data_IF_821565790664
#
_entry.id   IF_821565790664
#
_cell.length_a   1.000
_cell.length_b   1.000
_cell.length_c   1.000
_cell.angle_alpha   90.00
_cell.angle_beta   90.00
_cell.angle_gamma   90.00
#
_symmetry.space_group_name_H-M   'P 1'
#
loop_
_entity.id
_entity.type
_entity.pdbx_description
1 polymer ?
#
# COMPACT_ATOMS: atom_id res chain seq x y z
N UNK A 1 -7.52 8.48 12.43
CA UNK A 1 -5.99 7.85 11.77
C UNK A 1 -5.76 6.58 12.40
N UNK A 2 -5.29 5.31 11.27
CA UNK A 2 -4.52 4.78 11.69
C UNK A 2 -3.30 4.63 11.75
N UNK A 3 -2.50 4.02 12.82
CA UNK A 3 -1.27 3.93 13.14
C UNK A 3 -0.52 3.25 12.01
N UNK A 4 0.52 3.81 11.64
CA UNK A 4 1.45 2.87 10.93
C UNK A 4 1.90 1.31 11.12
N UNK A 5 2.25 1.35 12.54
CA UNK A 5 2.76 0.53 13.59
C UNK A 5 1.36 -0.20 13.80
N UNK A 6 0.18 -0.15 13.51
CA UNK A 6 -0.98 -1.10 13.34
C UNK A 6 -0.59 -1.84 12.41
N UNK A 7 -0.22 -1.88 11.09
CA UNK A 7 -0.24 -2.25 10.25
C UNK A 7 0.98 -3.52 9.89
N UNK A 8 1.00 -4.72 9.93
CA UNK A 8 1.41 -5.58 9.96
C UNK A 8 1.95 -6.76 8.80
N UNK A 9 3.32 -7.15 8.45
CA UNK A 9 3.46 -7.64 7.22
C UNK A 9 3.50 -9.44 8.09
N UNK A 10 2.49 -10.24 7.61
CA UNK A 10 2.47 -11.78 7.90
C UNK A 10 2.95 -11.89 6.19
N UNK A 11 3.41 -11.76 5.51
CA UNK A 11 3.57 -12.01 4.07
C UNK A 11 5.63 -11.22 3.46
N UNK A 12 6.57 -11.48 3.05
CA UNK A 12 7.68 -10.63 3.00
C UNK A 12 7.88 -10.89 1.28
N UNK A 13 6.43 -11.66 0.57
CA UNK A 13 6.79 -11.53 -1.09
C UNK A 13 5.63 -11.02 -2.02
N UNK A 14 5.57 -10.52 -2.78
CA UNK A 14 4.92 -10.24 -4.02
C UNK A 14 4.39 -11.25 -4.84
N UNK A 15 3.50 -11.95 -5.38
CA UNK A 15 3.09 -13.14 -6.18
C UNK A 15 2.88 -12.34 -7.32
N UNK A 16 3.09 -12.83 -8.30
CA UNK A 16 3.48 -12.19 -10.29
C UNK A 16 3.25 -13.09 -10.94
N UNK A 17 1.79 -13.67 -10.98
CA UNK A 17 1.15 -15.24 -11.87
C UNK A 17 1.88 -16.61 -10.67
N UNK A 18 2.68 -17.34 -11.48
CA UNK A 18 3.14 -18.37 -10.93
C UNK A 18 4.29 -18.17 -10.02
N UNK A 19 4.64 -16.76 -10.04
CA UNK A 19 6.26 -17.26 -9.52
C UNK A 19 6.19 -15.85 -8.40
N UNK A 20 6.72 -15.72 -7.48
CA UNK A 20 6.94 -14.31 -6.25
C UNK A 20 8.33 -14.10 -6.44
N UNK A 21 8.23 -12.91 -5.62
CA UNK A 21 9.59 -11.78 -5.65
C UNK A 21 9.69 -11.28 -4.25
N UNK A 22 10.61 -11.19 -3.22
CA UNK A 22 10.65 -10.63 -1.93
C UNK A 22 10.67 -9.26 -2.69
N UNK A 23 10.14 -8.41 -0.86
CA UNK A 23 9.49 -7.40 -0.66
C UNK A 23 10.79 -7.03 -0.93
N UNK A 24 11.51 -5.59 -1.53
CA UNK A 24 12.43 -5.15 -0.98
C UNK A 24 12.40 -4.01 0.29
N UNK A 25 13.37 -4.08 0.90
CA UNK A 25 13.16 -3.28 2.21
C UNK A 25 12.19 -1.93 2.43
N UNK A 26 12.37 -1.34 1.69
CA UNK A 26 12.62 0.34 1.19
C UNK A 26 11.33 0.51 0.62
N UNK A 27 10.37 -0.53 0.20
CA UNK A 27 8.93 -0.86 0.10
C UNK A 27 7.90 -1.32 0.81
N UNK A 28 8.21 -1.69 1.95
CA UNK A 28 7.45 -2.02 3.11
C UNK A 28 6.88 -0.39 3.67
N UNK A 29 7.44 0.46 3.77
CA UNK A 29 7.16 1.44 4.29
C UNK A 29 6.20 2.36 3.49
N UNK A 30 6.71 2.68 2.10
CA UNK A 30 5.38 3.16 0.71
C UNK A 30 4.09 2.02 0.58
N UNK A 31 4.09 0.91 1.00
CA UNK A 31 2.95 -0.30 0.90
C UNK A 31 2.06 0.02 1.96
N UNK A 32 2.84 0.16 2.97
CA UNK A 32 1.71 0.71 4.61
C UNK A 32 1.33 1.99 4.26
N UNK A 33 1.88 2.85 4.19
CA UNK A 33 1.33 4.36 3.65
C UNK A 33 0.36 3.61 2.71
N UNK A 34 0.59 3.55 1.26
CA UNK A 34 -0.28 3.86 0.95
C UNK A 34 -2.16 3.09 1.17
N UNK A 35 -1.32 1.68 1.97
CA UNK A 35 -3.06 0.89 2.54
C UNK A 35 -3.50 2.03 3.21
N UNK A 36 -2.85 2.48 4.30
CA UNK A 36 -3.38 3.38 5.46
C UNK A 36 -4.18 4.17 4.36
N UNK A 37 -3.89 5.12 3.23
CA UNK A 37 -4.43 6.25 2.79
C UNK A 37 -6.10 5.62 2.58
N UNK A 38 -6.06 4.31 1.72
CA UNK A 38 -6.97 3.53 1.19
C UNK A 38 -7.92 3.62 1.74
N UNK A 39 -7.22 2.48 3.26
CA UNK A 39 -8.44 2.50 4.52
C UNK A 39 -9.14 3.29 4.84
N UNK A 40 -7.98 4.68 4.99
CA UNK A 40 -8.81 5.61 5.60
C UNK A 40 -9.99 6.60 4.70
N UNK A 41 -9.81 6.80 3.12
CA UNK A 41 -10.53 6.94 2.64
C UNK A 41 -11.75 6.10 2.54
N UNK A 42 -11.90 4.52 2.47
CA UNK A 42 -12.77 3.82 2.74
C UNK A 42 -13.63 3.69 4.30
N UNK A 43 -13.42 4.53 5.22
CA UNK A 43 -13.45 4.15 6.80
C UNK A 43 -15.14 3.96 6.64
N UNK A 44 -15.70 4.47 6.03
CA UNK A 44 -17.50 4.26 5.82
C UNK A 44 -17.85 2.81 6.00
N UNK A 45 -17.20 2.31 5.07
CA UNK A 45 -17.42 0.39 4.56
C UNK A 45 -16.93 -0.29 5.67
N UNK A 46 -15.69 0.35 6.67
CA UNK A 46 -15.16 -0.37 7.65
C UNK A 46 -14.65 0.90 8.61
N UNK A 47 -14.41 0.92 10.45
CA UNK A 47 -14.33 1.48 10.98
C UNK A 47 -12.85 0.73 11.49
N UNK A 48 -11.95 0.96 10.93
CA UNK A 48 -10.37 0.62 11.32
C UNK A 48 -10.24 1.22 12.48
N UNK A 49 -10.79 2.37 12.75
CA UNK A 49 -10.09 3.13 13.92
C UNK A 49 -10.26 2.39 15.15
N UNK A 50 -8.90 2.08 15.78
CA UNK A 50 -9.12 1.32 17.33
C UNK A 50 -8.55 -0.01 16.80
N UNK A 51 -8.36 -0.56 15.19
CA UNK A 51 -7.95 -2.04 15.29
C UNK A 51 -6.98 -1.81 15.91
N UNK A 52 -6.41 -3.08 16.47
CA UNK A 52 -4.88 -2.83 17.20
C UNK A 52 -3.67 -3.32 16.17
N UNK A 53 -4.38 -3.82 15.37
CA UNK A 53 -3.79 -4.74 14.72
C UNK A 53 -3.99 -5.36 13.18
N UNK A 54 -3.76 -5.10 11.43
CA UNK A 54 -3.97 -4.77 10.79
C UNK A 54 -3.15 -5.71 10.11
N UNK A 55 -3.00 -6.75 9.93
CA UNK A 55 -1.96 -7.81 9.12
C UNK A 55 -2.34 -7.97 7.85
N UNK A 56 -1.13 -7.59 6.45
CA UNK A 56 -0.72 -7.99 5.35
C UNK A 56 -0.45 -9.55 5.30
N UNK A 57 -1.62 -10.56 4.59
CA UNK A 57 -1.43 -11.69 4.59
C UNK A 57 -1.20 -11.81 3.41
N UNK A 58 -1.44 -11.34 2.04
CA UNK A 58 -0.42 -11.64 0.86
C UNK A 58 -1.02 -10.33 0.00
N UNK A 59 0.49 -10.56 -0.77
CA UNK A 59 -0.05 -9.24 -2.18
C UNK A 59 0.54 -10.29 -3.33
N UNK A 60 -0.45 -9.47 -4.10
CA UNK A 60 -0.35 -10.13 -5.70
C UNK A 60 -0.45 -8.95 -6.31
N UNK A 61 0.36 -9.00 -7.63
CA UNK A 61 0.12 -8.02 -8.52
C UNK A 61 0.16 -8.61 -9.71
N UNK A 62 -0.69 -8.33 -11.12
CA UNK A 62 -0.40 -8.46 -12.35
C UNK A 62 0.33 -8.17 -13.12
N UNK A 63 1.12 -6.87 -12.72
CA UNK A 63 2.58 -5.63 -13.32
C UNK A 63 3.77 -6.86 -13.02
N UNK A 64 4.62 -6.49 -14.15
CA UNK A 64 5.79 -7.01 -13.71
C UNK A 64 6.72 -6.50 -12.89
N UNK A 65 6.77 -6.63 -12.13
CA UNK A 65 7.79 -6.38 -10.86
C UNK A 65 8.94 -6.26 -10.97
N UNK A 66 9.92 -6.81 -11.68
CA UNK A 66 11.21 -6.94 -12.18
C UNK A 66 11.18 -5.73 -13.63
N UNK A 67 10.24 -5.29 -14.01
CA UNK A 67 10.22 -4.02 -15.53
C UNK A 67 9.63 -2.78 -14.72
N UNK A 68 9.57 -2.85 -13.32
CA UNK A 68 9.01 -1.48 -12.51
C UNK A 68 10.20 -0.30 -12.94
N UNK A 69 10.15 -0.37 -13.98
CA UNK A 69 11.33 0.88 -14.44
C UNK A 69 10.60 2.20 -15.50
N UNK A 70 9.28 2.11 -15.46
CA UNK A 70 9.02 3.42 -16.17
C UNK A 70 7.22 3.44 -15.61
N UNK A 71 6.56 3.51 -14.25
CA UNK A 71 5.19 3.63 -14.00
C UNK A 71 5.23 3.23 -12.81
N UNK A 72 3.72 3.49 -12.40
CA UNK A 72 2.70 3.14 -11.63
C UNK A 72 2.38 0.95 -11.53
N UNK A 73 2.38 0.76 -9.95
CA UNK A 73 2.02 -1.06 -10.51
C UNK A 73 1.20 -1.04 -8.90
N UNK A 74 -0.36 -1.91 -9.46
CA UNK A 74 -1.15 -2.24 -8.81
C UNK A 74 -0.77 -3.20 -7.90
N UNK A 75 -0.71 -3.25 -6.43
CA UNK A 75 -0.98 -4.46 -6.04
C UNK A 75 -2.04 -4.90 -5.43
N UNK A 76 -2.30 -6.04 -5.28
CA UNK A 76 -4.07 -6.60 -4.53
C UNK A 76 -3.42 -6.96 -3.66
N UNK A 77 -4.02 -6.46 -2.59
CA UNK A 77 -3.18 -6.80 -0.88
C UNK A 77 -4.21 -7.41 -0.25
N UNK A 78 -4.59 -8.50 0.75
CA UNK A 78 -5.33 -8.88 1.00
C UNK A 78 -4.72 -8.57 2.32
N UNK A 79 -5.99 -8.65 3.18
CA UNK A 79 -5.45 -8.13 4.45
C UNK A 79 -6.54 -9.12 5.68
N UNK A 80 -5.88 -9.02 6.97
CA UNK A 80 -6.42 -9.69 8.06
C UNK A 80 -6.55 -8.45 9.04
N UNK A 81 -8.26 -8.59 9.56
CA UNK A 81 -7.90 -7.62 10.88
C UNK A 81 -8.77 -7.81 11.86
N UNK A 82 -8.66 -6.90 13.34
CA UNK A 82 -9.97 -7.38 14.33
C UNK A 82 -10.65 -5.75 14.47
N UNK A 83 -11.84 -6.15 14.29
CA UNK A 83 -13.26 -5.34 13.98
C UNK A 83 -13.12 -4.95 15.68
N UNK A 84 -12.88 -3.78 16.09
CA UNK A 84 -13.32 -3.21 17.51
C UNK A 84 -14.38 -3.05 17.97
N UNK A 85 -16.06 -3.12 17.40
CA UNK A 85 -16.97 -3.07 17.61
C UNK A 85 -17.90 -3.78 17.70
N UNK A 86 -17.19 -5.22 17.55
CA UNK A 86 -17.88 -6.25 18.87
C UNK A 86 -17.53 -7.21 19.30
N UNK A 87 -18.10 -7.14 20.79
CA UNK A 87 -17.57 -7.60 22.15
C UNK A 87 -17.46 -9.04 22.50
N UNK A 88 -16.91 -9.91 20.97
CA UNK A 88 -17.21 -11.23 21.11
C UNK A 88 -16.04 -11.86 20.30
N UNK A 89 -15.61 -13.11 19.99
CA UNK A 89 -15.06 -14.05 19.40
C UNK A 89 -15.51 -13.66 18.31
N UNK A 90 -15.87 -12.53 16.86
CA UNK A 90 -15.69 -12.52 16.29
C UNK A 90 -14.25 -13.16 15.28
N UNK A 91 -14.44 -14.13 14.65
CA UNK A 91 -13.15 -14.80 13.39
C UNK A 91 -12.78 -13.31 12.38
N UNK A 92 -11.50 -13.42 12.50
CA UNK A 92 -10.40 -11.96 11.69
C UNK A 92 -11.22 -11.55 10.43
N UNK A 93 -11.80 -10.90 10.40
CA UNK A 93 -12.11 -10.03 8.89
C UNK A 93 -10.88 -10.11 8.24
N UNK A 94 -11.16 -10.06 6.90
CA UNK A 94 -10.42 -10.30 5.84
C UNK A 94 -10.90 -9.86 4.72
N UNK A 95 -10.53 -8.78 3.83
CA UNK A 95 -10.71 -7.77 2.93
C UNK A 95 -9.32 -7.71 2.08
N UNK A 96 -9.79 -6.58 0.71
CA UNK A 96 -9.00 -7.03 -0.62
C UNK A 96 -9.02 -5.08 -0.73
N UNK A 97 -7.82 -5.03 -0.40
CA UNK A 97 -7.32 -3.54 -1.21
C UNK A 97 -6.46 -3.34 -2.51
N UNK A 98 -7.14 -3.09 -3.52
CA UNK A 98 -6.36 -2.09 -4.47
C UNK A 98 -5.51 -0.99 -4.08
N UNK A 99 -4.00 -1.40 -3.98
CA UNK A 99 -3.31 -0.45 -3.17
C UNK A 99 -2.18 0.45 -4.61
N UNK A 100 -1.86 1.09 -4.71
CA UNK A 100 -1.22 1.63 -6.10
C UNK A 100 0.34 2.55 -5.76
N UNK A 101 1.36 1.96 -6.42
CA UNK A 101 2.86 2.73 -6.10
C UNK A 101 3.47 2.59 -7.36
N UNK A 102 4.24 4.19 -7.48
CA UNK A 102 5.06 4.94 -8.34
C UNK A 102 6.12 5.22 -7.98
N UNK A 103 6.51 5.13 -9.11
CA UNK A 103 8.72 5.19 -8.66
C UNK A 103 8.86 6.90 -7.68
N UNK A 104 7.65 7.97 -8.28
CA UNK A 104 7.74 8.68 -7.52
C UNK A 104 7.37 8.93 -6.09
N UNK A 105 6.78 7.28 -5.30
CA UNK A 105 6.80 6.99 -4.13
C UNK A 105 8.01 7.01 -3.30
N UNK A 106 9.09 6.67 -4.54
CA UNK A 106 10.66 6.13 -4.00
C UNK A 106 11.56 7.36 -4.53
N UNK A 107 10.91 8.83 -4.49
CA UNK A 107 11.82 9.82 -4.82
C UNK A 107 11.65 10.40 -2.98
N UNK A 108 13.07 10.82 -2.94
CA UNK A 108 12.99 11.46 -1.48
C UNK A 108 12.14 12.94 -1.58
N UNK A 109 12.09 13.40 -0.68
CA UNK A 109 11.04 15.02 -0.76
C UNK A 109 11.99 15.81 -1.43
N UNK A 110 13.15 15.73 -1.72
CA UNK A 110 14.29 16.68 -2.58
C UNK A 110 13.86 16.66 -3.98
N UNK A 111 13.56 15.61 -4.49
CA UNK A 111 13.62 14.82 -5.65
C UNK A 111 11.72 15.33 -6.47
N UNK A 112 11.50 15.50 -5.18
CA UNK A 112 10.28 15.77 -5.20
C UNK A 112 9.51 17.09 -5.99
N UNK A 113 10.03 18.15 -5.35
CA UNK A 113 10.34 19.41 -5.86
C UNK A 113 11.42 19.97 -6.74
N UNK A 114 11.96 19.08 -7.28
CA UNK A 114 12.68 19.33 -8.45
C UNK A 114 12.08 18.44 -9.34
N UNK A 115 11.11 17.55 -9.15
CA UNK A 115 9.90 17.42 -10.31
C UNK A 115 9.31 17.89 -10.85
N UNK A 116 8.44 18.50 -9.15
CA UNK A 116 7.26 19.63 -9.87
C UNK A 116 7.88 20.66 -10.60
N UNK A 117 8.72 21.33 -10.20
CA UNK A 117 9.46 22.61 -10.68
C UNK A 117 9.47 22.20 -12.31
N UNK A 118 10.17 21.03 -12.48
CA UNK A 118 10.53 20.58 -13.75
C UNK A 118 9.40 20.33 -15.03
N UNK A 119 7.99 19.77 -14.01
CA UNK A 119 6.71 19.19 -14.46
C UNK A 119 5.73 20.81 -15.27
N UNK A 120 6.13 21.94 -14.32
CA UNK A 120 5.76 23.38 -14.58
C UNK A 120 5.97 24.05 -15.36
N UNK A 121 7.15 23.92 -15.67
CA UNK A 121 8.20 23.89 -16.83
C UNK A 121 7.82 23.95 -17.50
N UNK A 122 7.56 22.54 -18.21
CA UNK A 122 7.08 21.59 -19.82
C UNK A 122 5.56 22.45 -19.87
N UNK A 123 4.86 22.49 -18.67
CA UNK A 123 3.72 22.85 -19.48
C UNK A 123 3.55 24.44 -19.77
N UNK A 124 3.91 25.74 -19.00
CA UNK A 124 4.39 26.85 -19.05
C UNK A 124 4.97 27.25 -21.40
N UNK A 125 5.78 25.91 -21.19
CA UNK A 125 6.46 26.23 -22.39
C UNK A 125 5.54 25.61 -24.07
N UNK A 126 4.87 24.79 -24.26
CA UNK A 126 3.88 24.09 -24.67
C UNK A 126 2.46 25.20 -25.17
#
# INVERSE_FOLDING_TARGET
MISRDAVVFDTFKIQTGDSSVDIPENWFDIIKTKLICVLEDNINEVPFEKCPEIRIVSIQTKDDVRAFIRGKMRLEIHIMYECPLRGHMTPNMTDDYAVYISMIDFCSQRKWREMEESAEEEECNA
#
